data_IF_988531305154
#
_entry.id   IF_988531305154
#
_cell.length_a   1.000
_cell.length_b   1.000
_cell.length_c   1.000
_cell.angle_alpha   90.00
_cell.angle_beta   90.00
_cell.angle_gamma   90.00
#
_symmetry.space_group_name_H-M   'P 1'
#
loop_
_entity.id
_entity.type
_entity.pdbx_description
1 polymer ?
#
# COMPACT_ATOMS: atom_id res chain seq x y z
N UNK A 1 14.34 15.61 4.60
CA UNK A 1 13.64 15.55 3.48
C UNK A 1 14.40 14.24 2.50
N UNK A 2 15.77 14.39 2.14
CA UNK A 2 16.03 13.80 1.10
C UNK A 2 16.46 12.34 1.63
N UNK A 3 17.02 11.88 3.21
CA UNK A 3 17.38 11.16 3.72
C UNK A 3 15.63 9.50 3.79
N UNK A 4 14.61 10.93 4.21
CA UNK A 4 13.18 9.96 4.47
C UNK A 4 12.67 9.26 2.50
N UNK A 5 13.24 10.16 1.60
CA UNK A 5 12.61 9.54 -0.22
C UNK A 5 13.73 8.18 -0.06
N UNK A 6 15.16 8.50 -0.10
CA UNK A 6 15.55 7.63 -0.15
C UNK A 6 15.55 6.29 0.86
N UNK A 7 15.27 6.51 2.24
CA UNK A 7 14.89 5.08 2.91
C UNK A 7 13.55 4.90 2.20
N UNK A 8 12.39 5.20 1.56
CA UNK A 8 11.57 5.01 1.25
C UNK A 8 11.83 3.84 0.00
N UNK A 9 12.49 4.43 -1.32
CA UNK A 9 12.87 4.15 -2.36
C UNK A 9 13.45 2.62 -2.07
N UNK A 10 14.63 2.63 -1.26
CA UNK A 10 15.51 1.51 -1.30
C UNK A 10 14.44 0.53 -0.24
N UNK A 11 13.78 0.69 0.55
CA UNK A 11 13.29 -0.22 1.39
C UNK A 11 12.24 -0.83 0.61
N UNK A 12 11.09 0.30 -0.29
CA UNK A 12 10.18 -0.41 -0.94
C UNK A 12 11.19 -1.23 -2.03
N UNK A 13 11.84 -0.77 -3.01
CA UNK A 13 12.39 -1.45 -3.96
C UNK A 13 12.76 -3.03 -3.56
N UNK A 14 13.41 -2.90 -2.29
CA UNK A 14 13.91 -4.34 -1.55
C UNK A 14 12.30 -5.38 -1.48
N UNK A 15 11.76 -4.73 -0.76
CA UNK A 15 10.34 -5.09 -0.58
C UNK A 15 9.92 -6.17 -1.70
N UNK A 16 9.75 -4.68 -2.61
CA UNK A 16 9.28 -5.08 -4.29
C UNK A 16 10.21 -6.41 -4.82
N UNK A 17 11.33 -6.17 -4.57
CA UNK A 17 12.17 -7.31 -5.67
C UNK A 17 11.43 -8.95 -4.88
N UNK A 18 11.63 -8.86 -3.36
CA UNK A 18 11.22 -9.87 -2.41
C UNK A 18 10.05 -10.60 -2.98
N UNK A 19 8.74 -9.91 -3.15
CA UNK A 19 7.35 -9.90 -3.12
C UNK A 19 7.23 -10.55 -4.38
N UNK A 20 8.02 -9.67 -5.68
CA UNK A 20 7.72 -10.71 -7.05
C UNK A 20 8.24 -11.73 -7.63
N UNK A 21 9.64 -12.14 -6.42
CA UNK A 21 10.33 -13.57 -6.95
C UNK A 21 9.57 -14.38 -6.72
N UNK A 22 8.50 -14.57 -6.09
CA UNK A 22 7.25 -16.06 -5.94
C UNK A 22 7.08 -16.03 -7.69
N UNK A 23 7.04 -14.99 -8.48
CA UNK A 23 6.49 -15.57 -9.84
C UNK A 23 7.56 -15.68 -10.41
N UNK A 24 8.45 -14.54 -11.03
CA UNK A 24 9.47 -14.66 -11.78
C UNK A 24 10.75 -13.42 -11.71
N UNK A 25 11.82 -13.50 -11.81
CA UNK A 25 12.88 -12.74 -12.15
C UNK A 25 12.32 -10.86 -12.42
N UNK A 26 11.98 -11.36 -13.62
CA UNK A 26 10.82 -10.13 -14.19
C UNK A 26 9.71 -9.61 -13.73
N UNK A 27 8.62 -9.92 -12.80
CA UNK A 27 8.03 -9.48 -11.90
C UNK A 27 8.20 -9.12 -11.09
N UNK A 28 9.97 -9.62 -10.44
CA UNK A 28 10.36 -8.91 -9.35
C UNK A 28 10.89 -7.68 -9.24
N UNK A 29 11.67 -7.74 -11.16
CA UNK A 29 12.38 -6.28 -11.39
C UNK A 29 10.40 -4.84 -11.23
N UNK A 30 10.45 -5.57 -12.04
CA UNK A 30 8.98 -4.53 -12.22
C UNK A 30 8.17 -4.03 -10.99
N UNK A 31 8.03 -4.81 -9.93
CA UNK A 31 7.58 -4.37 -8.34
C UNK A 31 8.65 -4.09 -7.35
N UNK A 32 9.49 -4.42 -7.95
CA UNK A 32 10.64 -3.44 -7.37
C UNK A 32 10.70 -1.68 -7.71
N UNK A 33 10.38 -1.78 -9.04
CA UNK A 33 10.25 -0.48 -9.64
C UNK A 33 9.31 0.71 -9.29
N UNK A 34 8.28 -0.23 -8.99
CA UNK A 34 6.49 -0.16 -9.10
C UNK A 34 6.27 0.29 -8.06
N UNK A 35 6.66 -0.09 -6.77
CA UNK A 35 6.08 0.31 -4.89
C UNK A 35 7.03 1.61 -4.79
N UNK A 36 8.15 1.87 -4.68
CA UNK A 36 8.58 2.98 -5.11
C UNK A 36 7.85 4.11 -5.05
N UNK A 37 7.10 4.16 -6.61
CA UNK A 37 6.55 4.83 -7.71
C UNK A 37 5.22 5.75 -6.87
N UNK A 38 4.34 3.83 -6.18
CA UNK A 38 3.60 3.74 -5.07
C UNK A 38 3.44 4.83 -4.01
N UNK A 39 4.57 4.70 -3.33
CA UNK A 39 4.83 4.88 -2.01
C UNK A 39 5.39 6.42 -2.42
N UNK A 40 5.96 6.72 -2.99
CA UNK A 40 6.30 8.43 -3.06
C UNK A 40 5.55 9.33 -3.64
N UNK A 41 4.97 8.75 -4.90
CA UNK A 41 3.79 9.24 -5.72
C UNK A 41 2.58 9.68 -4.84
N UNK A 42 1.94 8.53 -3.91
CA UNK A 42 0.91 8.47 -2.65
C UNK A 42 1.49 9.65 -1.91
N UNK A 43 2.25 9.42 -1.38
CA UNK A 43 2.95 10.79 -0.29
C UNK A 43 2.91 11.85 -1.18
N UNK A 44 2.78 12.03 -2.29
CA UNK A 44 3.25 13.50 -3.12
C UNK A 44 1.95 14.28 -2.82
N UNK A 45 0.81 12.83 -3.45
CA UNK A 45 -0.71 13.91 -3.77
C UNK A 45 -1.23 13.85 -2.19
N UNK A 46 -1.13 12.86 -1.35
CA UNK A 46 -1.58 12.50 -0.13
C UNK A 46 -0.91 14.17 1.11
N UNK A 47 -0.03 14.60 0.55
CA UNK A 47 0.92 15.97 1.07
C UNK A 47 -0.30 16.60 1.19
N UNK A 48 -0.61 17.07 -0.48
CA UNK A 48 -1.34 18.04 -0.62
C UNK A 48 -2.71 18.34 -0.07
N UNK A 49 -3.58 16.85 -0.07
CA UNK A 49 -4.73 16.57 0.56
C UNK A 49 -4.54 17.22 2.16
N UNK A 50 -3.56 16.41 2.77
CA UNK A 50 -3.32 16.58 4.12
C UNK A 50 -3.05 18.36 4.37
N UNK A 51 -2.10 18.85 3.58
CA UNK A 51 -1.98 20.45 3.68
C UNK A 51 -3.25 21.02 3.78
N UNK A 52 -4.15 20.84 2.75
CA UNK A 52 -5.34 21.96 2.60
C UNK A 52 -6.22 21.23 3.88
N UNK A 53 -6.43 19.93 4.22
CA UNK A 53 -7.47 19.68 5.53
C UNK A 53 -6.52 20.34 6.62
N UNK A 54 -5.24 20.63 6.92
CA UNK A 54 -4.54 21.04 7.53
C UNK A 54 -5.25 23.05 8.13
N UNK A 55 -5.41 23.12 6.89
CA UNK A 55 -5.80 24.68 6.93
C UNK A 55 -7.69 24.75 7.17
N UNK A 56 -7.95 23.83 6.48
CA UNK A 56 -9.71 23.85 6.83
C UNK A 56 -10.23 23.30 8.71
N UNK A 57 -9.29 22.73 9.28
CA UNK A 57 -9.02 22.43 10.57
C UNK A 57 -8.39 23.15 10.97
N UNK A 58 -7.42 24.20 10.66
CA UNK A 58 -7.00 25.44 11.57
C UNK A 58 -5.51 25.01 12.24
N UNK A 59 -5.53 23.85 11.65
CA UNK A 59 -3.45 23.41 12.17
C UNK A 59 -2.52 24.32 12.00
N UNK A 60 -2.35 25.32 11.46
CA UNK A 60 -1.75 26.07 11.24
C UNK A 60 -0.59 26.11 10.92
N UNK A 61 -0.53 24.18 9.99
CA UNK A 61 1.31 24.15 9.31
C UNK A 61 1.58 24.65 8.41
N UNK A 62 2.23 24.74 7.79
CA UNK A 62 3.36 25.14 6.37
C UNK A 62 2.92 23.71 5.49
N UNK A 63 3.03 23.96 4.35
CA UNK A 63 3.40 22.65 3.68
C UNK A 63 4.50 21.85 4.03
N UNK A 64 5.73 22.66 3.72
CA UNK A 64 6.31 22.02 3.76
C UNK A 64 6.82 20.97 5.29
N UNK A 65 6.24 21.57 5.96
CA UNK A 65 5.63 20.80 7.71
C UNK A 65 5.26 19.55 7.25
N UNK A 66 3.92 19.76 6.76
CA UNK A 66 3.37 18.19 6.37
C UNK A 66 3.48 17.51 5.77
N UNK A 67 4.33 17.69 4.51
CA UNK A 67 5.17 17.36 3.30
C UNK A 67 6.23 16.38 4.14
N UNK A 68 7.00 17.25 4.83
CA UNK A 68 8.13 16.14 6.38
C UNK A 68 7.59 15.48 6.84
N UNK A 69 6.55 15.36 7.82
CA UNK A 69 5.17 14.76 8.52
C UNK A 69 4.78 13.36 8.05
N UNK A 70 4.76 13.13 6.60
CA UNK A 70 3.85 12.66 5.75
C UNK A 70 4.93 11.47 5.29
N UNK A 71 5.89 12.06 4.98
CA UNK A 71 7.15 11.57 4.61
C UNK A 71 7.98 11.25 5.49
N UNK A 72 7.96 11.36 6.79
CA UNK A 72 8.53 10.96 8.26
C UNK A 72 7.53 9.53 8.15
N UNK A 73 6.43 9.41 8.27
CA UNK A 73 5.45 8.64 8.74
C UNK A 73 5.27 7.62 7.72
N UNK A 74 5.65 7.60 6.49
CA UNK A 74 5.68 6.92 5.08
C UNK A 74 6.96 6.18 5.01
N UNK A 75 8.32 6.70 5.50
CA UNK A 75 9.46 6.26 5.96
C UNK A 75 9.56 5.20 7.00
N UNK A 76 8.95 5.57 8.00
CA UNK A 76 8.81 4.54 8.91
C UNK A 76 7.59 3.83 8.74
N UNK A 77 6.42 3.09 7.86
CA UNK A 77 6.23 2.43 7.42
C UNK A 77 7.23 0.93 6.76
N UNK A 78 7.82 1.99 5.41
CA UNK A 78 8.89 1.38 4.38
C UNK A 78 10.13 0.85 4.92
N UNK A 79 10.28 1.59 6.40
CA UNK A 79 11.47 0.67 7.47
C UNK A 79 10.81 -0.94 8.34
N UNK A 80 9.57 -0.77 8.09
CA UNK A 80 8.73 -2.17 8.61
C UNK A 80 8.58 -3.32 7.67
N UNK A 81 8.28 -2.56 6.27
CA UNK A 81 8.30 -3.15 4.89
C UNK A 81 9.55 -4.28 4.73
N UNK A 82 11.11 -3.13 5.19
CA UNK A 82 12.36 -3.81 4.85
C UNK A 82 12.84 -4.98 5.94
N UNK A 83 12.50 -4.59 7.20
CA UNK A 83 12.38 -5.60 8.34
C UNK A 83 11.74 -6.89 8.09
N UNK A 84 10.31 -6.74 7.60
CA UNK A 84 9.74 -7.78 7.19
C UNK A 84 9.70 -8.88 5.96
N UNK A 85 10.94 -8.36 5.16
CA UNK A 85 11.71 -8.78 3.92
C UNK A 85 11.75 -10.28 4.32
N UNK A 86 12.64 -10.47 5.23
CA UNK A 86 13.14 -11.83 5.94
C UNK A 86 11.66 -13.04 5.69
N UNK A 87 11.04 -12.56 6.29
CA UNK A 87 9.56 -13.48 6.74
C UNK A 87 8.39 -13.55 5.05
N UNK A 88 8.58 -12.48 4.57
CA UNK A 88 7.84 -12.56 3.02
C UNK A 88 8.76 -13.38 2.78
N UNK A 89 10.20 -13.76 2.56
CA UNK A 89 10.56 -14.64 1.57
C UNK A 89 10.49 -15.89 2.10
N UNK A 90 10.54 -16.54 3.61
CA UNK A 90 10.08 -17.45 4.22
C UNK A 90 8.94 -17.74 4.07
N UNK A 91 7.87 -17.05 4.12
CA UNK A 91 6.63 -17.52 3.39
C UNK A 91 6.65 -18.28 2.06
N UNK A 92 7.34 -17.21 1.11
CA UNK A 92 8.00 -17.58 -0.61
C UNK A 92 8.49 -18.99 -0.66
N UNK A 93 9.23 -19.27 0.21
CA UNK A 93 9.94 -20.62 -0.30
C UNK A 93 9.30 -21.80 0.65
N UNK A 94 8.44 -21.68 1.40
CA UNK A 94 7.92 -22.27 2.20
C UNK A 94 6.10 -22.83 1.57
N UNK A 95 5.85 -21.44 0.63
CA UNK A 95 4.46 -22.03 -0.14
C UNK A 95 5.07 -22.49 -1.46
N UNK A 96 6.20 -22.47 -1.88
CA UNK A 96 6.18 -23.52 -3.10
C UNK A 96 5.33 -24.60 -3.28
N UNK A 97 5.07 -24.73 -4.47
CA UNK A 97 4.21 -26.07 -4.28
C UNK A 97 5.36 -27.38 -4.79
N UNK A 98 4.91 -28.04 -4.23
CA UNK A 98 5.71 -29.51 -4.32
C UNK A 98 5.37 -30.44 -5.62
N UNK A 99 4.24 -30.39 -5.60
CA UNK A 99 3.07 -30.94 -6.72
C UNK A 99 2.88 -30.74 -8.13
N UNK A 100 2.94 -29.23 -8.70
CA UNK A 100 2.14 -28.45 -9.51
C UNK A 100 0.89 -28.40 -9.17
N UNK A 101 0.14 -29.21 -8.28
CA UNK A 101 -1.20 -29.00 -8.74
C UNK A 101 -2.11 -27.74 -8.65
N UNK A 102 -3.36 -27.12 -9.27
CA UNK A 102 -3.65 -26.29 -9.30
C UNK A 102 -4.18 -25.38 -7.96
N UNK A 103 -4.54 -26.59 -7.33
CA UNK A 103 -5.36 -26.34 -6.31
C UNK A 103 -4.20 -25.24 -4.97
N UNK A 104 -2.74 -26.33 -5.25
CA UNK A 104 -1.80 -26.17 -3.83
C UNK A 104 -1.36 -24.75 -5.09
N UNK A 105 -1.19 -24.46 -6.01
CA UNK A 105 -0.87 -23.15 -6.59
C UNK A 105 -1.62 -22.04 -6.08
N UNK A 106 -3.24 -22.57 -5.76
CA UNK A 106 -3.84 -21.58 -5.61
C UNK A 106 -3.67 -20.95 -4.10
N UNK A 107 -3.83 -22.35 -3.60
CA UNK A 107 -3.54 -22.41 -2.42
C UNK A 107 -2.16 -20.73 -1.74
N UNK A 108 -0.96 -21.59 -2.20
CA UNK A 108 -0.28 -20.49 -2.17
C UNK A 108 -0.54 -19.42 -2.45
N UNK A 109 -0.77 -18.98 -3.65
CA UNK A 109 -1.26 -18.04 -3.86
C UNK A 109 -1.87 -16.87 -2.98
N UNK A 110 -2.77 -17.39 -2.63
CA UNK A 110 -3.68 -16.69 -1.36
C UNK A 110 -2.83 -16.35 0.09
N UNK A 111 -2.16 -17.44 0.53
CA UNK A 111 -1.43 -17.12 1.67
C UNK A 111 -0.32 -16.30 1.52
N UNK A 112 0.22 -16.16 0.19
CA UNK A 112 0.99 -14.92 0.08
C UNK A 112 -0.09 -13.94 0.17
N UNK A 113 -1.12 -13.63 -0.48
CA UNK A 113 -1.85 -12.51 -0.41
C UNK A 113 -2.17 -11.94 1.22
N UNK A 114 -2.82 -13.02 1.58
CA UNK A 114 -2.16 -12.92 2.93
C UNK A 114 -1.52 -12.19 3.59
N UNK A 115 -0.52 -12.81 3.52
CA UNK A 115 0.80 -12.57 4.21
C UNK A 115 1.00 -10.96 3.76
N UNK A 116 1.14 -10.84 2.78
CA UNK A 116 0.99 -9.17 1.69
C UNK A 116 0.12 -8.31 2.90
N UNK A 117 -1.33 -8.51 2.71
CA UNK A 117 -1.80 -7.33 3.86
C UNK A 117 -1.76 -7.49 5.04
N UNK A 118 -1.32 -8.38 5.45
CA UNK A 118 -0.66 -8.33 6.98
C UNK A 118 0.37 -7.38 7.49
N UNK A 119 1.51 -7.77 6.49
CA UNK A 119 2.79 -6.58 6.38
C UNK A 119 2.28 -5.34 5.93
N UNK A 120 1.82 -5.02 5.44
CA UNK A 120 1.23 -3.45 4.39
C UNK A 120 0.41 -3.13 5.99
N UNK A 121 -0.96 -4.12 6.39
CA UNK A 121 -1.38 -3.46 7.84
C UNK A 121 -0.47 -2.88 8.83
N UNK A 122 0.53 -3.97 9.06
CA UNK A 122 1.42 -3.35 10.28
C UNK A 122 2.17 -2.36 10.13
N UNK A 123 2.74 -2.22 8.34
CA UNK A 123 3.40 -1.16 8.11
C UNK A 123 2.48 0.18 8.01
N UNK A 124 1.60 -0.01 8.03
CA UNK A 124 0.45 1.34 7.93
C UNK A 124 -0.19 1.91 9.51
N UNK A 125 -0.25 0.69 9.98
CA UNK A 125 -0.30 1.01 11.73
C UNK A 125 1.00 1.98 12.56
N UNK A 126 2.45 1.43 11.98
CA UNK A 126 3.70 2.19 12.45
C UNK A 126 3.45 3.32 11.91
N UNK A 127 3.42 3.71 10.55
CA UNK A 127 3.54 5.22 9.57
C UNK A 127 2.55 6.36 10.58
N UNK A 128 0.94 5.17 10.99
CA UNK A 128 0.21 6.19 11.16
C UNK A 128 0.31 6.76 12.93
N UNK A 129 1.08 5.77 13.77
CA UNK A 129 1.13 5.95 15.17
C UNK A 129 2.81 7.14 15.16
N UNK A 130 3.76 6.69 14.06
CA UNK A 130 5.10 8.15 13.76
C UNK A 130 3.88 9.34 13.22
N UNK A 131 2.81 9.55 12.55
CA UNK A 131 2.04 10.53 11.95
C UNK A 131 1.61 11.45 13.16
N UNK A 132 0.82 10.30 14.10
CA UNK A 132 0.21 11.22 15.26
C UNK A 132 1.15 12.01 16.17
N UNK A 133 1.90 11.24 16.45
CA UNK A 133 2.97 11.49 17.78
C UNK A 133 3.38 12.74 17.30
N UNK A 134 3.97 12.93 15.88
CA UNK A 134 4.70 13.68 15.26
C UNK A 134 3.79 15.03 14.96
N UNK A 135 2.68 14.69 14.80
CA UNK A 135 1.58 15.62 14.55
C UNK A 135 1.13 16.55 15.94
N UNK A 136 1.05 15.63 17.11
CA UNK A 136 1.04 16.43 18.40
C UNK A 136 1.78 17.31 19.28
N UNK A 137 3.04 17.08 18.30
CA UNK A 137 4.00 18.10 18.99
C UNK A 137 4.14 19.35 18.16
N UNK A 138 3.26 19.20 17.29
CA UNK A 138 3.84 20.50 16.09
C UNK A 138 2.06 21.51 16.31
N UNK A 139 0.95 20.88 16.37
CA UNK A 139 -0.48 21.53 16.23
C UNK A 139 -0.67 22.01 17.51
N UNK A 140 -1.38 23.29 17.78
CA UNK A 140 -1.79 23.64 18.86
C UNK A 140 -3.11 22.99 19.53
N UNK A 141 -3.00 23.19 20.52
CA UNK A 141 -4.19 22.42 21.55
C UNK A 141 -5.51 22.72 20.93
N UNK A 142 -6.02 23.43 20.11
CA UNK A 142 -7.01 24.14 20.00
C UNK A 142 -7.82 23.35 18.82
N UNK A 143 -6.95 22.74 17.77
CA UNK A 143 -6.79 21.81 16.66
C UNK A 143 -7.76 20.62 16.99
N UNK A 144 -8.38 19.80 16.13
CA UNK A 144 -8.83 18.67 16.19
C UNK A 144 -8.19 17.58 15.60
N UNK A 145 -6.91 17.29 16.47
CA UNK A 145 -6.35 16.25 15.77
C UNK A 145 -6.70 14.95 15.27
N UNK A 146 -7.76 14.76 15.90
CA UNK A 146 -8.29 13.55 15.73
C UNK A 146 -8.92 13.54 13.91
N UNK A 147 -9.82 14.34 14.07
CA UNK A 147 -10.37 14.94 12.59
C UNK A 147 -9.16 15.14 11.62
N UNK A 148 -8.62 15.67 12.09
CA UNK A 148 -6.93 16.11 10.98
C UNK A 148 -6.72 14.60 10.71
N UNK A 149 -6.37 13.64 11.40
CA UNK A 149 -5.82 12.37 11.51
C UNK A 149 -6.98 11.33 10.80
N UNK A 150 -8.35 11.42 10.86
CA UNK A 150 -9.04 10.63 9.69
C UNK A 150 -8.94 11.09 8.89
N UNK A 151 -9.11 12.66 8.33
CA UNK A 151 -9.12 13.28 6.64
C UNK A 151 -7.64 12.70 6.12
N UNK A 152 -6.52 12.68 7.17
CA UNK A 152 -5.21 11.92 6.46
C UNK A 152 -5.29 10.90 6.11
N UNK A 153 -5.98 9.95 6.73
CA UNK A 153 -5.72 8.59 7.01
C UNK A 153 -6.99 8.09 5.68
N UNK A 154 -8.20 8.64 5.45
CA UNK A 154 -9.46 8.70 4.48
C UNK A 154 -8.50 9.20 3.04
N UNK A 155 -7.62 9.99 3.33
CA UNK A 155 -6.93 10.25 1.70
C UNK A 155 -5.94 9.66 1.36
N UNK A 156 -5.24 8.45 2.64
CA UNK A 156 -4.29 7.80 2.21
C UNK A 156 -4.39 6.31 1.81
N UNK A 157 -5.68 5.91 2.17
CA UNK A 157 -6.58 4.49 1.59
C UNK A 157 -7.24 5.04 -0.09
N UNK A 158 -7.89 6.06 -0.09
CA UNK A 158 -8.41 6.50 -1.57
C UNK A 158 -7.39 6.57 -2.36
N UNK A 159 -6.31 7.41 -2.19
CA UNK A 159 -5.18 7.80 -3.02
C UNK A 159 -4.31 6.32 -2.90
N UNK A 160 -4.17 5.75 -1.82
CA UNK A 160 -2.89 4.44 -2.12
C UNK A 160 -4.01 3.10 -2.75
N UNK A 161 -5.16 3.19 -2.39
CA UNK A 161 -5.94 2.39 -3.09
C UNK A 161 -6.06 2.45 -4.73
N UNK A 162 -6.27 3.55 -5.49
CA UNK A 162 -6.81 4.23 -6.43
C UNK A 162 -5.14 3.57 -7.05
N UNK A 163 -3.86 4.56 -6.68
CA UNK A 163 -2.36 3.99 -7.16
C UNK A 163 -2.26 2.81 -7.11
N UNK A 164 -2.28 2.26 -6.20
CA UNK A 164 -2.21 0.77 -6.12
C UNK A 164 -3.09 -0.03 -7.14
N UNK A 165 -4.30 0.12 -7.57
CA UNK A 165 -5.07 -0.38 -8.63
C UNK A 165 -4.48 0.15 -10.16
N UNK A 166 -4.05 1.24 -10.64
CA UNK A 166 -3.59 1.77 -11.92
C UNK A 166 -2.08 1.26 -11.59
N UNK A 167 -1.51 0.88 -10.37
CA UNK A 167 -0.38 0.02 -11.21
C UNK A 167 0.08 -1.71 -11.25
N UNK A 168 -1.06 -2.12 -11.17
CA UNK A 168 -1.19 -3.81 -10.98
C UNK A 168 -0.69 -4.21 -12.24
N UNK A 169 -0.24 -5.64 -12.72
CA UNK A 169 -0.12 -6.31 -11.41
C UNK A 169 1.03 -6.29 -10.30
N UNK A 170 0.72 -6.11 -9.15
CA UNK A 170 1.65 -5.74 -7.64
C UNK A 170 2.33 -7.45 -7.39
N UNK A 171 0.88 -8.12 -7.39
CA UNK A 171 1.22 -9.74 -7.14
C UNK A 171 1.35 -10.16 -8.04
N UNK A 172 1.87 -11.28 -9.07
CA UNK A 172 1.94 -11.93 -10.40
C UNK A 172 0.62 -12.96 -9.92
N UNK A 173 -0.07 -13.42 -10.69
CA UNK A 173 -1.34 -14.48 -10.82
C UNK A 173 -0.46 -15.47 -11.47
N UNK A 174 -0.50 -16.84 -10.96
CA UNK A 174 -0.52 -17.86 -11.99
C UNK A 174 -1.02 -17.88 -13.48
N UNK A 175 -1.78 -17.34 -13.54
CA UNK A 175 -2.83 -17.54 -14.58
C UNK A 175 -2.69 -15.88 -16.02
N UNK A 176 -1.96 -15.25 -15.34
CA UNK A 176 -1.92 -14.38 -16.30
C UNK A 176 -0.43 -13.51 -16.68
N UNK A 177 -0.30 -13.57 -17.92
CA UNK A 177 1.18 -12.66 -18.40
C UNK A 177 1.79 -11.94 -17.66
N UNK A 178 3.23 -11.89 -17.26
CA UNK A 178 3.68 -11.14 -16.64
C UNK A 178 4.08 -9.70 -17.70
N UNK A 179 3.20 -8.37 -17.45
CA UNK A 179 3.64 -7.19 -17.63
C UNK A 179 3.71 -6.27 -16.95
N UNK A 180 4.51 -5.08 -17.46
CA UNK A 180 4.88 -3.75 -16.13
C UNK A 180 3.65 -2.88 -15.90
N UNK A 181 2.40 -2.84 -16.67
CA UNK A 181 1.14 -2.58 -16.62
C UNK A 181 -0.03 -3.09 -17.28
N UNK A 182 -1.08 -3.24 -16.93
CA UNK A 182 -2.11 -3.95 -18.10
C UNK A 182 -2.85 -3.10 -18.67
N UNK A 183 -2.98 -3.43 -19.47
CA UNK A 183 -3.65 -2.51 -20.82
C UNK A 183 -5.00 -2.28 -20.22
N UNK A 184 -5.63 -2.34 -19.26
CA UNK A 184 -7.21 -2.46 -18.80
C UNK A 184 -6.54 -1.38 -17.43
N UNK A 185 -5.13 -0.91 -17.16
CA UNK A 185 -5.07 -0.24 -16.15
C UNK A 185 -5.86 1.09 -15.60
N UNK A 186 -5.83 1.65 -16.94
CA UNK A 186 -6.63 3.24 -16.86
C UNK A 186 -8.15 2.84 -16.99
N UNK A 187 -8.53 2.09 -17.60
CA UNK A 187 -9.96 1.32 -18.35
C UNK A 187 -11.16 1.75 -16.85
N UNK A 188 -10.72 1.25 -15.58
CA UNK A 188 -11.69 1.33 -14.63
C UNK A 188 -10.88 1.99 -13.30
N UNK A 189 -11.25 2.19 -12.11
CA UNK A 189 -10.96 2.70 -11.15
C UNK A 189 -11.38 1.67 -10.05
N UNK A 190 -10.58 1.85 -8.89
CA UNK A 190 -10.76 0.71 -7.55
C UNK A 190 -11.61 0.42 -7.35
N UNK A 191 -12.53 2.06 -7.25
CA UNK A 191 -14.05 2.16 -5.68
C UNK A 191 -15.38 1.61 -7.37
N UNK A 192 -15.24 1.89 -8.44
CA UNK A 192 -16.31 1.08 -9.40
C UNK A 192 -16.01 -0.13 -9.18
N UNK A 193 -14.59 -0.36 -9.31
CA UNK A 193 -14.41 -2.28 -9.12
C UNK A 193 -15.19 -2.73 -8.23
N UNK A 194 -15.02 -2.17 -7.21
CA UNK A 194 -16.21 -2.69 -5.58
C UNK A 194 -17.46 -2.37 -6.01
N UNK A 195 -17.57 -1.49 -6.41
CA UNK A 195 -19.37 -1.38 -6.45
C UNK A 195 -19.92 -2.07 -7.48
N UNK A 196 -19.05 -2.45 -8.67
CA UNK A 196 -19.77 -2.72 -9.97
C UNK A 196 -19.47 -4.68 -9.54
N UNK A 197 -18.66 -4.83 -9.26
CA UNK A 197 -18.03 -6.66 -9.22
C UNK A 197 -18.52 -7.22 -7.56
N UNK A 198 -17.58 -6.55 -6.82
CA UNK A 198 -17.47 -6.99 -5.04
C UNK A 198 -18.53 -7.08 -4.69
N UNK A 199 -19.44 -5.91 -4.61
CA UNK A 199 -20.73 -5.93 -3.79
C UNK A 199 -21.62 -6.64 -4.13
N UNK A 200 -22.26 -6.70 -5.29
CA UNK A 200 -23.43 -7.41 -6.28
C UNK A 200 -23.15 -8.86 -6.05
N UNK A 201 -21.56 -8.98 -6.24
CA UNK A 201 -21.52 -10.58 -5.92
C UNK A 201 -21.53 -11.62 -4.83
N UNK A 202 -21.27 -10.32 -3.41
CA UNK A 202 -21.34 -10.67 -1.83
C UNK A 202 -23.14 -10.69 -1.85
N UNK A 203 -23.76 -9.45 -2.43
CA UNK A 203 -24.99 -10.15 -2.10
C UNK A 203 -25.72 -11.67 -2.56
N UNK A 204 -25.42 -11.29 -3.70
CA UNK A 204 -26.22 -12.41 -4.88
C UNK A 204 -25.38 -13.96 -4.18
N UNK A 205 -24.37 -13.81 -3.78
CA UNK A 205 -23.83 -15.33 -2.70
C UNK A 205 -25.05 -15.53 -1.32
N UNK A 206 -25.32 -14.33 -0.89
CA UNK A 206 -26.38 -14.76 0.45
C UNK A 206 -27.80 -15.21 0.22
N UNK A 207 -27.94 -15.17 -1.44
CA UNK A 207 -29.38 -15.58 -1.76
C UNK A 207 -29.80 -16.96 -1.81
N UNK A 208 -28.26 -17.66 -1.89
CA UNK A 208 -28.38 -19.17 -2.19
C UNK A 208 -28.34 -20.24 -1.14
N UNK A 209 -29.38 -19.63 -0.28
CA UNK A 209 -29.08 -21.23 0.30
C UNK A 209 -30.62 -21.46 0.56
N UNK A 210 -31.42 -22.50 0.36
CA UNK A 210 -32.55 -23.49 1.00
C UNK A 210 -32.42 -24.13 1.79
#
# INVERSE_FOLDING_TARGET
MFRHVSLIVISTAVYGLARGWWRSVEMALYVAAKLPVVFVGSTLVVSAFAWMAGLVVGAGLRYREVLGLVFAAMASASRLLLALVPVVLFFILSAAPTSGMREELRFAHAALLLTHIAVFAAAGVLGNLTLVRELHKRVSAKCRVEVLVALWLGAFALVGCQVGWMMRPLVGSPNITVAFLREDALDSNFLESVFTQVIPHLIHKGEVRP
#
